data_IF_164377750191
#
_entry.id   IF_164377750191
#
_cell.length_a   1.000
_cell.length_b   1.000
_cell.length_c   1.000
_cell.angle_alpha   90.00
_cell.angle_beta   90.00
_cell.angle_gamma   90.00
#
_symmetry.space_group_name_H-M   'P 1'
#
loop_
_entity.id
_entity.type
_entity.pdbx_description
1 polymer ?
#
# COMPACT_ATOMS: atom_id res chain seq x y z
N UNK A 1 -9.89 -7.28 12.41
CA UNK A 1 -9.94 -5.50 12.61
C UNK A 1 -11.07 -5.05 11.47
N UNK A 2 -11.21 -3.59 12.02
CA UNK A 2 -12.49 -2.86 11.67
C UNK A 2 -11.80 -1.58 10.87
N UNK A 3 -12.40 -1.23 10.11
CA UNK A 3 -11.20 -0.11 9.13
C UNK A 3 -10.70 1.17 9.82
N UNK A 4 -11.43 1.25 11.47
CA UNK A 4 -10.64 2.50 11.72
C UNK A 4 -9.74 1.72 12.70
N UNK A 5 -9.35 0.61 13.11
CA UNK A 5 -8.91 0.28 13.43
C UNK A 5 -7.48 -0.29 12.79
N UNK A 6 -7.29 -0.48 11.55
CA UNK A 6 -6.26 -0.52 10.28
C UNK A 6 -5.74 0.61 10.14
N UNK A 7 -7.07 1.55 9.97
CA UNK A 7 -6.12 3.41 9.61
C UNK A 7 -5.36 3.53 10.99
N UNK A 8 -5.76 3.23 12.07
CA UNK A 8 -5.21 3.80 13.31
C UNK A 8 -3.62 2.86 13.59
N UNK A 9 -3.70 1.74 13.40
CA UNK A 9 -2.47 0.62 13.06
C UNK A 9 -1.40 1.08 11.95
N UNK A 10 -1.87 1.68 11.05
CA UNK A 10 -0.95 1.97 9.39
C UNK A 10 -0.28 3.39 10.21
N UNK A 11 -1.41 3.89 11.03
CA UNK A 11 -0.89 5.98 11.13
C UNK A 11 0.65 5.13 12.46
N UNK A 12 0.43 4.33 13.06
CA UNK A 12 1.58 3.42 14.23
C UNK A 12 2.81 3.44 13.83
N UNK A 13 2.54 2.77 12.10
CA UNK A 13 3.85 2.07 11.39
C UNK A 13 4.36 3.29 10.98
N UNK A 14 3.56 4.54 11.03
CA UNK A 14 4.24 5.94 10.09
C UNK A 14 3.97 5.83 8.93
N UNK A 15 3.17 5.26 8.11
CA UNK A 15 2.51 4.86 6.81
C UNK A 15 1.69 6.63 6.78
N UNK A 16 1.62 7.52 6.09
CA UNK A 16 1.20 8.46 5.48
C UNK A 16 0.47 8.31 4.18
N UNK A 17 -0.68 7.25 4.70
CA UNK A 17 -1.73 7.18 3.59
C UNK A 17 -2.88 8.30 3.58
N UNK A 18 -3.65 8.46 2.09
CA UNK A 18 -4.93 8.89 1.77
C UNK A 18 -5.83 8.71 2.44
N UNK A 19 -6.77 9.30 2.78
CA UNK A 19 -7.72 8.51 3.26
C UNK A 19 -8.74 7.84 1.78
N UNK A 20 -8.05 8.01 1.00
CA UNK A 20 -8.89 7.05 -0.66
C UNK A 20 -8.08 6.04 -0.68
N UNK A 21 -6.58 6.10 -0.51
CA UNK A 21 -5.83 5.06 -0.59
C UNK A 21 -6.23 4.04 0.68
N UNK A 22 -6.56 4.11 1.91
CA UNK A 22 -7.00 3.80 3.21
C UNK A 22 -8.53 2.78 2.43
N UNK A 23 -9.41 3.58 1.95
CA UNK A 23 -10.71 2.97 1.42
C UNK A 23 -10.46 2.59 0.95
N UNK A 24 -9.55 2.26 -0.05
CA UNK A 24 -9.34 1.01 -1.29
C UNK A 24 -8.73 0.05 -0.72
N UNK A 25 -7.81 0.29 0.26
CA UNK A 25 -6.87 -1.12 0.83
C UNK A 25 -8.01 -1.89 1.58
N UNK A 26 -9.09 -1.03 2.41
CA UNK A 26 -10.43 -1.81 3.13
C UNK A 26 -11.01 -2.94 2.21
N UNK A 27 -11.59 -1.87 0.64
CA UNK A 27 -12.42 -2.64 0.21
C UNK A 27 -11.75 -3.88 -0.55
N UNK A 28 -10.40 -3.82 -0.45
CA UNK A 28 -9.67 -4.76 -1.04
C UNK A 28 -9.58 -6.08 -0.64
N UNK A 29 -9.14 -5.58 0.57
CA UNK A 29 -8.80 -6.78 1.69
C UNK A 29 -9.63 -7.25 2.96
N UNK A 30 -10.84 -6.48 2.95
CA UNK A 30 -12.39 -6.75 3.79
C UNK A 30 -12.58 -8.74 3.27
N UNK A 31 -12.79 -9.49 4.28
CA UNK A 31 -13.89 -10.32 4.30
C UNK A 31 -14.76 -9.85 4.14
N UNK A 32 -15.60 -11.13 3.09
CA UNK A 32 -16.95 -10.71 3.17
C UNK A 32 -18.19 -10.32 4.35
N UNK A 33 -17.27 -10.70 5.62
CA UNK A 33 -18.00 -9.90 7.35
C UNK A 33 -17.65 -8.53 7.56
N UNK A 34 -16.92 -7.92 6.71
CA UNK A 34 -16.42 -6.41 6.60
C UNK A 34 -15.11 -6.59 7.69
N UNK A 35 -14.65 -7.51 8.18
CA UNK A 35 -13.62 -7.82 9.11
C UNK A 35 -12.29 -8.31 8.30
N UNK A 36 -11.07 -7.32 8.67
CA UNK A 36 -9.81 -8.18 7.83
C UNK A 36 -8.71 -8.60 9.08
N UNK A 37 -8.47 -10.19 9.01
CA UNK A 37 -7.92 -11.00 9.53
C UNK A 37 -6.53 -10.70 9.84
N UNK A 38 -5.88 -10.88 10.69
CA UNK A 38 -4.20 -10.87 10.91
C UNK A 38 -3.30 -10.89 9.67
N UNK A 39 -3.44 -12.16 9.13
CA UNK A 39 -3.12 -12.69 7.84
C UNK A 39 -2.74 -11.64 6.96
N UNK A 40 -4.05 -11.18 6.84
CA UNK A 40 -4.76 -9.96 5.65
C UNK A 40 -4.01 -8.85 6.11
N UNK A 41 -4.00 -8.29 7.13
CA UNK A 41 -3.18 -7.17 7.73
C UNK A 41 -1.42 -7.61 7.37
N UNK A 42 -1.11 -8.61 7.75
CA UNK A 42 0.37 -9.10 7.61
C UNK A 42 0.71 -8.76 5.84
N UNK A 43 0.02 -9.28 5.12
CA UNK A 43 0.21 -8.84 3.54
C UNK A 43 0.03 -7.66 3.07
N UNK A 44 -1.52 -6.89 3.77
CA UNK A 44 -1.08 -5.30 3.34
C UNK A 44 -0.10 -4.51 3.90
N UNK A 45 0.71 -4.85 4.86
CA UNK A 45 1.82 -4.11 5.60
C UNK A 45 2.88 -5.04 4.61
N UNK A 46 3.10 -5.49 4.45
CA UNK A 46 4.32 -6.21 3.56
C UNK A 46 4.18 -5.42 2.04
N UNK A 47 2.59 -5.43 1.15
CA UNK A 47 2.61 -4.97 0.43
C UNK A 47 3.07 -3.47 0.45
N UNK A 48 2.31 -2.91 1.01
CA UNK A 48 2.94 -1.35 1.17
C UNK A 48 4.53 -0.88 1.15
N UNK A 49 4.97 -1.81 2.17
CA UNK A 49 6.45 -1.51 2.28
C UNK A 49 7.17 -1.63 1.12
N UNK A 50 6.58 -2.81 0.25
CA UNK A 50 7.17 -3.16 -1.14
C UNK A 50 6.84 -2.32 -2.34
N UNK A 51 5.17 -1.23 -2.31
CA UNK A 51 5.11 -0.59 -3.09
C UNK A 51 6.14 0.73 -2.95
N UNK A 52 5.86 1.12 -1.06
CA UNK A 52 7.16 2.28 -1.35
C UNK A 52 8.40 2.32 -1.40
N UNK A 53 8.80 1.15 -0.92
CA UNK A 53 10.18 0.78 -1.86
C UNK A 53 10.40 0.90 -3.38
N UNK A 54 9.54 0.48 -4.33
CA UNK A 54 9.95 0.28 -5.02
C UNK A 54 9.56 1.87 -6.32
N UNK A 55 8.68 2.68 -5.38
CA UNK A 55 8.09 3.81 -5.80
C UNK A 55 9.70 5.11 -5.32
N UNK A 56 10.08 5.14 -3.75
CA UNK A 56 11.40 5.42 -3.70
C UNK A 56 12.57 5.28 -4.32
N UNK A 57 12.78 4.28 -4.66
CA UNK A 57 14.01 3.46 -5.59
C UNK A 57 13.95 4.33 -6.52
N UNK A 58 13.27 4.54 -7.55
CA UNK A 58 13.03 5.00 -8.80
C UNK A 58 12.58 6.64 -8.68
N UNK A 59 12.27 7.10 -7.71
CA UNK A 59 11.74 8.72 -7.06
C UNK A 59 13.08 9.37 -6.67
N UNK A 60 14.00 8.62 -6.30
CA UNK A 60 15.67 8.68 -5.82
C UNK A 60 16.56 9.24 -7.29
N UNK A 61 15.78 9.43 -8.11
CA UNK A 61 16.48 9.92 -9.59
C UNK A 61 15.79 11.27 -9.99
N UNK A 62 14.78 11.31 -9.65
CA UNK A 62 13.74 12.85 -9.89
C UNK A 62 12.95 13.16 -8.58
N UNK A 63 13.81 14.45 -7.72
CA UNK A 63 13.70 15.13 -7.19
C UNK A 63 11.98 15.99 -7.15
N UNK A 64 11.24 15.07 -7.96
CA UNK A 64 9.89 16.26 -8.17
C UNK A 64 8.33 15.37 -7.20
N UNK A 65 9.21 14.08 -6.58
CA UNK A 65 7.85 13.70 -5.93
C UNK A 65 7.19 12.71 -6.63
N UNK A 66 7.50 12.58 -8.17
CA UNK A 66 6.69 11.49 -9.42
C UNK A 66 7.93 10.97 -10.10
N UNK A 67 7.21 9.63 -10.42
CA UNK A 67 7.81 8.50 -11.00
C UNK A 67 7.69 8.43 -12.28
N UNK A 68 8.63 7.88 -13.15
CA UNK A 68 8.01 8.03 -14.47
C UNK A 68 7.87 6.24 -14.86
N UNK A 69 7.06 5.72 -15.47
CA UNK A 69 7.39 3.98 -15.44
C UNK A 69 6.97 4.03 -17.15
N UNK A 70 8.23 3.12 -17.56
CA UNK A 70 8.40 2.75 -19.03
C UNK A 70 6.54 1.50 -18.23
N UNK A 71 6.09 1.28 -19.93
CA UNK A 71 4.93 0.30 -19.78
C UNK A 71 5.38 -1.38 -19.11
N UNK A 72 6.58 -2.07 -19.30
CA UNK A 72 7.08 -2.91 -19.09
C UNK A 72 7.28 -2.66 -17.71
N UNK A 73 7.97 -1.55 -17.14
CA UNK A 73 8.53 -1.35 -15.52
C UNK A 73 7.24 -1.55 -14.64
N UNK A 74 6.27 -1.03 -15.72
CA UNK A 74 5.22 -0.62 -14.57
C UNK A 74 4.60 -2.08 -14.57
N UNK A 75 4.46 -2.90 -15.59
CA UNK A 75 3.84 -3.99 -15.14
C UNK A 75 4.62 -5.20 -14.46
N UNK A 76 6.12 -5.14 -14.39
CA UNK A 76 6.88 -5.67 -13.50
C UNK A 76 6.70 -5.26 -12.13
N UNK A 77 6.86 -3.95 -11.95
CA UNK A 77 6.77 -3.72 -10.73
C UNK A 77 5.18 -3.64 -9.91
N UNK A 78 3.75 -4.10 -10.42
CA UNK A 78 2.80 -4.29 -10.25
C UNK A 78 2.74 -5.61 -10.06
N UNK A 79 3.16 -6.61 -10.87
CA UNK A 79 3.12 -8.21 -10.94
C UNK A 79 4.01 -8.55 -9.40
N UNK A 80 4.82 -7.71 -9.15
CA UNK A 80 6.01 -8.30 -8.09
C UNK A 80 5.85 -7.88 -6.93
N UNK A 81 4.80 -6.94 -6.79
CA UNK A 81 4.32 -6.69 -5.32
C UNK A 81 2.80 -7.29 -5.04
#
# INVERSE_FOLDING_TARGET
MGAYELRDALKGLNFKLSNRSLETIVLRFHSKRGVISFDMFVQINVRLVLMFESFLRRSRASRTGKVVFSMDDFIMATLCI
#
